data_IF_357793619563
#
_entry.id   IF_357793619563
#
_cell.length_a   1.000
_cell.length_b   1.000
_cell.length_c   1.000
_cell.angle_alpha   90.00
_cell.angle_beta   90.00
_cell.angle_gamma   90.00
#
_symmetry.space_group_name_H-M   'P 1'
#
loop_
_entity.id
_entity.type
_entity.pdbx_description
1 polymer ?
#
# COMPACT_ATOMS: atom_id res chain seq x y z
N UNK A 1 -35.35 47.65 -27.46
CA UNK A 1 -33.38 46.96 -27.89
C UNK A 1 -32.81 47.35 -27.04
N UNK A 2 -32.56 45.74 -26.77
CA UNK A 2 -31.28 45.25 -25.84
C UNK A 2 -32.00 45.25 -24.02
N UNK A 3 -32.69 43.79 -24.08
CA UNK A 3 -32.98 43.26 -22.83
C UNK A 3 -32.37 41.54 -23.48
N UNK A 4 -31.01 41.46 -22.91
CA UNK A 4 -29.85 40.23 -23.46
C UNK A 4 -29.19 39.99 -22.36
N UNK A 5 -29.30 40.59 -21.70
CA UNK A 5 -27.88 40.05 -20.57
C UNK A 5 -27.79 39.50 -19.19
N UNK A 6 -29.00 38.97 -18.58
CA UNK A 6 -29.18 38.19 -17.63
C UNK A 6 -29.06 37.07 -17.39
N UNK A 7 -28.25 36.12 -18.38
CA UNK A 7 -28.56 34.97 -18.48
C UNK A 7 -27.03 34.34 -18.48
N UNK A 8 -25.92 35.06 -19.30
CA UNK A 8 -24.83 34.70 -19.96
C UNK A 8 -23.42 34.22 -18.56
N UNK A 9 -23.83 34.82 -17.48
CA UNK A 9 -22.73 34.26 -16.54
C UNK A 9 -23.16 33.05 -15.57
N UNK A 10 -24.56 32.53 -15.86
CA UNK A 10 -24.64 31.54 -14.83
C UNK A 10 -24.12 30.02 -16.32
N UNK A 11 -24.47 30.06 -17.52
CA UNK A 11 -24.01 29.18 -18.48
C UNK A 11 -22.27 29.16 -18.49
N UNK A 12 -21.99 30.66 -18.45
CA UNK A 12 -20.26 30.28 -18.34
C UNK A 12 -19.83 28.99 -17.26
N UNK A 13 -20.60 29.08 -16.07
CA UNK A 13 -19.65 28.68 -15.16
C UNK A 13 -19.85 27.12 -15.25
N UNK A 14 -21.35 26.76 -16.03
CA UNK A 14 -21.73 25.41 -16.39
C UNK A 14 -21.16 24.47 -17.12
N UNK A 15 -20.37 25.74 -18.10
CA UNK A 15 -19.73 24.75 -19.29
C UNK A 15 -18.15 24.67 -18.60
N UNK A 16 -17.90 25.28 -17.61
CA UNK A 16 -16.08 25.08 -16.77
C UNK A 16 -16.74 24.40 -15.97
N UNK A 17 -18.26 23.84 -14.79
CA UNK A 17 -17.81 22.92 -14.48
C UNK A 17 -18.02 21.18 -15.94
N UNK A 18 -18.89 21.40 -16.38
CA UNK A 18 -18.58 20.31 -17.73
C UNK A 18 -17.35 19.73 -18.49
N UNK A 19 -16.45 20.77 -18.42
CA UNK A 19 -14.88 20.92 -19.25
C UNK A 19 -14.31 19.88 -18.10
N UNK A 20 -14.48 20.58 -16.73
CA UNK A 20 -13.75 19.98 -15.61
C UNK A 20 -14.59 18.32 -15.27
N UNK A 21 -15.69 18.29 -15.44
CA UNK A 21 -15.89 16.77 -15.38
C UNK A 21 -15.48 16.05 -16.91
N UNK A 22 -15.21 16.45 -17.76
CA UNK A 22 -14.40 15.68 -18.93
C UNK A 22 -13.41 15.36 -18.02
N UNK A 23 -12.73 16.55 -17.90
CA UNK A 23 -10.98 16.19 -17.38
C UNK A 23 -10.75 15.11 -16.22
N UNK A 24 -11.77 15.24 -15.60
CA UNK A 24 -11.88 14.19 -14.15
C UNK A 24 -12.22 12.91 -14.99
N UNK A 25 -13.37 12.70 -15.89
CA UNK A 25 -13.00 11.53 -16.80
C UNK A 25 -11.94 11.06 -17.28
N UNK A 26 -11.39 12.04 -18.06
CA UNK A 26 -10.51 11.37 -18.81
C UNK A 26 -8.94 11.11 -17.31
N UNK A 27 -8.65 11.62 -17.19
CA UNK A 27 -7.67 11.40 -15.77
C UNK A 27 -7.96 10.22 -14.78
N UNK A 28 -9.25 9.86 -14.56
CA UNK A 28 -9.70 8.41 -14.63
C UNK A 28 -9.49 7.19 -15.03
N UNK A 29 -9.88 7.31 -16.61
CA UNK A 29 -9.88 6.52 -17.49
C UNK A 29 -8.00 6.61 -17.72
N UNK A 30 -6.93 7.57 -17.61
CA UNK A 30 -5.41 7.25 -17.89
C UNK A 30 -5.07 6.88 -16.18
N UNK A 31 -5.23 6.75 -15.01
CA UNK A 31 -5.35 6.23 -14.01
C UNK A 31 -5.74 4.61 -14.33
N UNK A 32 -6.75 4.51 -14.77
CA UNK A 32 -7.23 3.15 -14.91
C UNK A 32 -6.57 2.47 -16.02
N UNK A 33 -5.97 2.59 -17.30
CA UNK A 33 -4.87 2.45 -18.22
C UNK A 33 -3.76 2.13 -17.57
N UNK A 34 -3.24 3.07 -16.39
CA UNK A 34 -1.57 2.97 -16.02
C UNK A 34 -1.27 1.76 -15.06
N UNK A 35 -3.03 1.73 -14.24
CA UNK A 35 -3.09 0.28 -13.15
C UNK A 35 -3.11 -0.93 -13.90
N UNK A 36 -3.23 -1.02 -14.64
CA UNK A 36 -3.98 -2.21 -16.19
C UNK A 36 -2.09 -2.21 -16.56
N UNK A 37 -1.64 -1.07 -16.86
CA UNK A 37 -0.27 -1.56 -17.76
C UNK A 37 1.13 -1.54 -16.89
N UNK A 38 0.82 -0.82 -15.92
CA UNK A 38 2.08 -0.38 -15.26
C UNK A 38 1.87 -1.27 -13.43
N UNK A 39 3.37 -1.25 -13.27
CA UNK A 39 3.31 -1.51 -11.20
C UNK A 39 2.39 -0.56 -10.64
N UNK A 40 1.60 -0.85 -9.42
CA UNK A 40 0.93 -0.24 -8.54
C UNK A 40 1.85 0.38 -7.15
N UNK A 41 2.43 -0.41 -6.76
CA UNK A 41 3.51 -0.06 -5.87
C UNK A 41 5.37 -1.02 -6.41
N UNK A 42 6.44 -0.82 -5.74
CA UNK A 42 7.60 -1.95 -6.29
C UNK A 42 8.10 -1.62 -4.17
N UNK A 43 8.00 -2.87 -3.74
CA UNK A 43 8.22 -2.92 -2.52
C UNK A 43 9.80 -3.25 -2.77
N UNK A 44 10.94 -3.29 -2.24
CA UNK A 44 12.44 -4.08 -1.71
C UNK A 44 12.26 -3.62 -0.35
N UNK A 45 12.57 -5.23 0.11
CA UNK A 45 13.26 -5.72 1.46
C UNK A 45 14.63 -5.83 1.12
N UNK A 46 15.88 -5.50 1.81
CA UNK A 46 16.83 -5.45 2.05
C UNK A 46 17.45 -5.97 3.83
N UNK A 47 18.04 -7.08 3.97
CA UNK A 47 18.55 -7.39 4.90
C UNK A 47 19.45 -7.76 5.26
N UNK A 48 20.54 -7.75 6.43
CA UNK A 48 21.45 -7.71 6.92
C UNK A 48 22.42 -8.91 8.25
N UNK A 49 23.35 -9.35 8.09
CA UNK A 49 23.16 -9.23 9.66
C UNK A 49 24.25 -8.45 10.21
N UNK A 50 24.20 -7.62 11.16
CA UNK A 50 24.57 -6.95 11.47
C UNK A 50 25.98 -7.44 12.79
N UNK A 51 25.74 -8.24 13.72
CA UNK A 51 26.02 -8.85 14.80
C UNK A 51 26.22 -10.35 14.79
N UNK A 52 27.38 -11.11 14.81
CA UNK A 52 27.21 -12.56 15.10
C UNK A 52 28.20 -13.48 14.58
N UNK A 53 28.66 -14.50 15.24
CA UNK A 53 30.07 -15.38 14.58
C UNK A 53 29.70 -15.69 13.26
N UNK A 54 29.11 -15.10 12.46
CA UNK A 54 28.97 -15.19 10.99
C UNK A 54 28.85 -13.86 10.21
N UNK A 55 28.50 -13.05 10.94
CA UNK A 55 28.99 -11.95 10.77
C UNK A 55 29.34 -11.21 9.18
N UNK A 56 29.08 -11.81 8.34
CA UNK A 56 29.23 -11.30 7.23
C UNK A 56 29.36 -9.85 6.72
N UNK A 57 30.19 -8.66 6.66
CA UNK A 57 30.26 -7.51 6.14
C UNK A 57 29.76 -7.18 5.18
N UNK A 58 28.22 -7.01 4.32
CA UNK A 58 27.73 -6.24 2.77
C UNK A 58 26.79 -7.70 2.60
N UNK A 59 26.30 -8.42 3.50
CA UNK A 59 25.31 -9.68 3.28
C UNK A 59 24.15 -9.03 2.95
N UNK A 60 23.17 -8.42 1.66
CA UNK A 60 22.00 -7.82 1.88
C UNK A 60 21.06 -9.21 1.16
N UNK A 61 19.92 -9.73 1.56
CA UNK A 61 19.06 -10.06 0.77
C UNK A 61 18.05 -8.96 0.24
N UNK A 62 18.08 -8.52 -1.12
CA UNK A 62 17.06 -7.28 -1.74
C UNK A 62 16.24 -8.27 -2.89
N UNK A 63 15.12 -8.32 -2.14
CA UNK A 63 13.69 -8.41 -2.64
C UNK A 63 13.12 -7.80 -3.32
N UNK A 64 12.85 -7.28 -4.55
CA UNK A 64 12.25 -6.26 -5.26
C UNK A 64 11.01 -7.10 -5.58
N UNK A 65 9.89 -6.69 -5.64
CA UNK A 65 8.24 -7.29 -5.89
C UNK A 65 7.70 -5.93 -6.58
N UNK A 66 7.42 -6.14 -7.99
CA UNK A 66 6.52 -5.71 -8.84
C UNK A 66 5.21 -6.35 -8.66
N UNK A 67 4.44 -5.33 -8.49
CA UNK A 67 3.13 -6.06 -8.24
C UNK A 67 1.94 -5.58 -9.71
N UNK A 68 2.85 -6.11 -11.14
CA UNK A 68 2.33 -5.38 -12.20
C UNK A 68 1.58 -7.10 -12.77
N UNK A 69 1.75 -7.89 -12.02
CA UNK A 69 1.76 -9.24 -13.02
C UNK A 69 1.16 -10.10 -11.29
N UNK A 70 0.40 -10.87 -11.48
CA UNK A 70 0.29 -11.97 -10.44
C UNK A 70 0.98 -13.20 -9.82
N UNK A 71 2.02 -12.62 -10.80
CA UNK A 71 3.14 -13.34 -10.27
C UNK A 71 4.23 -12.34 -9.78
N UNK A 72 4.72 -12.23 -8.49
CA UNK A 72 5.34 -11.36 -7.83
C UNK A 72 7.14 -11.51 -8.75
N UNK A 73 7.36 -11.08 -9.45
CA UNK A 73 8.53 -10.83 -10.04
C UNK A 73 9.62 -10.99 -9.11
N UNK A 74 9.99 -12.07 -8.07
CA UNK A 74 10.37 -12.10 -7.05
C UNK A 74 12.16 -12.17 -6.68
N UNK A 75 12.91 -10.89 -7.19
CA UNK A 75 14.17 -10.74 -7.20
C UNK A 75 14.61 -11.32 -6.35
N UNK A 76 14.99 -12.71 -5.71
CA UNK A 76 15.83 -12.71 -4.36
C UNK A 76 17.33 -12.87 -5.20
N UNK A 77 18.06 -11.63 -4.55
CA UNK A 77 19.49 -11.42 -4.75
C UNK A 77 20.31 -12.31 -3.48
N UNK A 78 20.03 -13.18 -3.27
CA UNK A 78 20.59 -14.00 -2.26
C UNK A 78 22.37 -13.90 -2.73
N UNK A 79 22.94 -13.85 -1.76
CA UNK A 79 24.18 -13.58 -1.74
C UNK A 79 25.27 -14.82 -3.16
N UNK A 80 25.91 -13.80 -3.18
CA UNK A 80 26.58 -14.60 -4.70
C UNK A 80 27.10 -15.87 -3.85
N UNK A 81 26.78 -17.20 -5.08
CA UNK A 81 26.68 -18.14 -4.38
C UNK A 81 27.42 -19.27 -3.76
N UNK A 82 29.13 -18.57 -4.02
CA UNK A 82 29.93 -18.94 -2.52
C UNK A 82 30.06 -18.39 -0.99
N UNK A 83 29.42 -17.28 -1.05
CA UNK A 83 29.45 -16.46 0.62
C UNK A 83 28.07 -17.56 0.84
N UNK A 84 26.97 -17.84 0.22
CA UNK A 84 25.48 -18.60 1.21
C UNK A 84 25.74 -20.01 1.65
N UNK A 85 26.96 -20.30 0.32
CA UNK A 85 27.61 -21.73 0.58
C UNK A 85 28.36 -22.23 1.76
N UNK A 86 29.22 -21.57 2.05
CA UNK A 86 30.16 -20.96 2.90
C UNK A 86 29.75 -20.78 4.62
N UNK A 87 28.50 -19.76 4.40
CA UNK A 87 27.62 -19.25 5.45
C UNK A 87 26.81 -20.56 6.08
N UNK A 88 26.13 -21.36 5.31
CA UNK A 88 25.85 -22.52 5.48
C UNK A 88 26.07 -23.54 5.39
N UNK A 89 27.13 -23.57 5.32
CA UNK A 89 28.77 -24.98 5.45
C UNK A 89 29.23 -24.41 7.26
N UNK A 90 28.90 -23.27 7.87
CA UNK A 90 29.86 -23.10 8.85
C UNK A 90 28.41 -22.73 9.75
N UNK A 91 26.99 -22.74 9.36
CA UNK A 91 26.26 -23.25 10.47
C UNK A 91 25.86 -24.52 10.86
N UNK A 92 26.02 -25.70 9.60
CA UNK A 92 25.67 -26.54 9.35
C UNK A 92 26.94 -27.81 10.66
N UNK A 93 28.06 -26.96 10.46
CA UNK A 93 29.15 -27.85 11.16
C UNK A 93 29.34 -27.54 12.43
N UNK A 94 28.56 -25.89 12.65
CA UNK A 94 28.29 -25.75 14.35
C UNK A 94 27.16 -26.68 15.15
N UNK A 95 26.12 -26.88 14.43
CA UNK A 95 25.08 -27.58 14.24
C UNK A 95 25.12 -29.13 14.49
N UNK A 96 26.06 -29.82 13.83
CA UNK A 96 26.32 -31.43 13.64
C UNK A 96 26.24 -32.06 14.63
N UNK A 97 25.21 -33.15 14.50
CA UNK A 97 24.98 -34.59 15.17
C UNK A 97 25.52 -35.72 14.43
N UNK A 98 25.96 -37.14 14.81
CA UNK A 98 25.97 -38.12 14.36
C UNK A 98 24.80 -39.00 14.13
N UNK A 99 25.15 -39.44 13.15
CA UNK A 99 24.28 -39.96 12.39
C UNK A 99 22.55 -41.22 12.74
N UNK A 100 22.40 -41.42 13.76
CA UNK A 100 21.00 -41.57 14.17
C UNK A 100 20.17 -40.47 14.69
N UNK A 101 18.94 -40.40 14.16
CA UNK A 101 17.72 -39.72 14.19
C UNK A 101 17.25 -38.82 13.32
N UNK A 102 16.49 -39.61 12.19
CA UNK A 102 15.50 -38.88 11.06
C UNK A 102 14.48 -39.65 10.75
N UNK A 103 13.02 -39.26 11.23
CA UNK A 103 11.59 -39.83 10.97
C UNK A 103 11.58 -38.62 10.42
N UNK A 104 10.25 -39.13 9.42
CA UNK A 104 9.28 -37.71 8.78
C UNK A 104 8.05 -38.34 9.14
N UNK A 105 7.26 -36.69 9.59
CA UNK A 105 5.77 -36.95 9.38
C UNK A 105 4.90 -35.57 8.63
N UNK A 106 3.86 -36.22 8.27
CA UNK A 106 2.91 -35.41 7.32
C UNK A 106 1.61 -34.69 7.95
N UNK A 107 1.39 -33.06 7.22
CA UNK A 107 -0.09 -33.24 7.32
C UNK A 107 -0.30 -31.82 7.78
N UNK A 108 -0.60 -30.70 7.03
CA UNK A 108 -1.75 -30.00 6.74
C UNK A 108 -2.33 -29.32 7.85
N UNK A 109 -2.69 -27.77 8.39
CA UNK A 109 -4.01 -26.97 8.65
C UNK A 109 -3.76 -25.88 8.37
N UNK A 110 -4.85 -25.01 8.20
CA UNK A 110 -5.46 -23.47 7.45
C UNK A 110 -4.82 -22.45 8.77
N UNK A 111 -4.34 -21.53 8.35
CA UNK A 111 -4.59 -20.07 9.67
C UNK A 111 -5.44 -19.67 9.43
N UNK A 112 -5.91 -18.40 10.37
CA UNK A 112 -6.81 -17.60 10.64
C UNK A 112 -6.36 -16.13 11.33
N UNK A 113 -6.16 -15.89 10.14
CA UNK A 113 -5.77 -14.43 10.19
C UNK A 113 -6.33 -13.41 9.01
N UNK A 114 -7.52 -12.80 8.64
CA UNK A 114 -8.16 -12.81 7.46
C UNK A 114 -7.92 -11.35 6.94
N UNK A 115 -6.28 -10.62 7.03
CA UNK A 115 -6.05 -9.83 6.06
C UNK A 115 -6.69 -10.13 4.24
N UNK A 116 -7.53 -8.27 4.02
CA UNK A 116 -8.05 -8.35 2.68
C UNK A 116 -6.72 -8.97 1.80
N UNK A 117 -6.42 -9.98 1.06
CA UNK A 117 -5.36 -10.08 0.27
C UNK A 117 -5.15 -8.89 -0.99
N UNK A 118 -4.03 -9.05 -1.39
CA UNK A 118 -3.93 -7.62 -2.54
C UNK A 118 -4.73 -7.89 -3.69
N UNK A 119 -4.93 -9.06 -4.14
CA UNK A 119 -6.29 -9.15 -5.09
C UNK A 119 -7.08 -8.91 -4.79
N UNK A 120 -8.35 -9.19 -3.79
CA UNK A 120 -9.58 -8.60 -3.10
C UNK A 120 -9.08 -6.85 -3.18
N UNK A 121 -7.52 -6.05 -2.75
CA UNK A 121 -7.77 -4.74 -2.93
C UNK A 121 -7.35 -4.16 -4.44
N UNK A 122 -7.15 -4.77 -5.38
CA UNK A 122 -6.76 -4.37 -6.50
C UNK A 122 -8.40 -4.41 -7.16
N UNK A 123 -9.14 -5.49 -7.49
CA UNK A 123 -10.34 -5.59 -7.49
C UNK A 123 -11.11 -4.56 -7.02
N UNK A 124 -11.32 -4.71 -5.80
CA UNK A 124 -12.20 -3.96 -4.97
C UNK A 124 -12.08 -2.05 -5.76
N UNK A 125 -10.20 -2.16 -6.06
CA UNK A 125 -10.29 -0.57 -6.31
C UNK A 125 -10.71 -0.39 -7.77
N UNK A 126 -10.80 -1.36 -8.61
CA UNK A 126 -11.10 -1.22 -10.17
C UNK A 126 -12.69 -1.07 -9.99
N UNK A 127 -13.04 -1.83 -9.04
CA UNK A 127 -14.63 -1.69 -9.16
C UNK A 127 -15.24 -0.35 -8.67
N UNK A 128 -14.06 0.71 -7.62
CA UNK A 128 -14.33 1.50 -7.17
C UNK A 128 -14.28 2.99 -8.06
N UNK A 129 -12.83 2.63 -8.84
CA UNK A 129 -12.94 3.73 -10.21
C UNK A 129 -13.95 3.31 -10.87
N UNK A 130 -14.34 2.33 -11.69
CA UNK A 130 -15.52 2.60 -12.34
C UNK A 130 -16.81 3.36 -12.14
N UNK A 131 -17.14 3.34 -10.58
CA UNK A 131 -18.10 3.60 -9.57
C UNK A 131 -17.73 5.17 -10.02
N UNK A 132 -16.42 5.37 -9.92
CA UNK A 132 -16.06 6.58 -10.10
C UNK A 132 -16.16 7.89 -11.20
N UNK A 133 -15.84 6.83 -12.30
CA UNK A 133 -16.35 7.61 -13.84
C UNK A 133 -17.83 7.31 -14.07
N UNK A 134 -18.42 6.11 -13.29
CA UNK A 134 -20.14 6.15 -13.81
C UNK A 134 -20.75 7.23 -13.08
N UNK A 135 -19.93 8.41 -11.78
CA UNK A 135 -20.75 9.26 -10.99
C UNK A 135 -19.98 10.47 -11.94
N UNK A 136 -18.99 10.56 -12.26
CA UNK A 136 -18.62 12.10 -13.23
C UNK A 136 -19.18 11.92 -14.42
N UNK A 137 -19.99 11.04 -15.30
CA UNK A 137 -20.61 10.80 -16.26
C UNK A 137 -22.45 11.56 -15.96
N UNK A 138 -22.49 10.88 -14.58
CA UNK A 138 -23.95 11.35 -14.67
C UNK A 138 -23.56 12.84 -13.91
N UNK A 139 -22.80 13.13 -13.39
CA UNK A 139 -22.56 15.09 -12.70
C UNK A 139 -22.81 15.69 -14.61
N UNK A 140 -22.12 15.24 -15.27
CA UNK A 140 -21.82 15.78 -16.42
C UNK A 140 -23.25 15.79 -17.39
N UNK A 141 -23.76 14.79 -17.29
CA UNK A 141 -25.37 14.37 -18.41
C UNK A 141 -26.43 15.42 -17.18
N UNK A 142 -26.44 15.63 -16.22
CA UNK A 142 -27.40 16.53 -15.25
C UNK A 142 -26.76 17.87 -15.16
N UNK A 143 -25.56 18.48 -15.63
CA UNK A 143 -25.05 19.75 -15.89
C UNK A 143 -25.42 20.18 -17.42
N UNK A 144 -25.62 19.08 -18.16
CA UNK A 144 -25.95 19.28 -19.42
C UNK A 144 -27.62 19.53 -19.96
N UNK A 145 -28.49 18.62 -18.96
CA UNK A 145 -29.57 18.79 -18.65
C UNK A 145 -29.81 20.26 -18.09
N UNK A 146 -28.96 21.04 -17.04
CA UNK A 146 -29.07 22.26 -16.33
C UNK A 146 -29.04 23.03 -17.47
N UNK A 147 -27.89 22.99 -18.47
CA UNK A 147 -28.14 24.54 -19.46
C UNK A 147 -28.74 24.43 -20.90
N UNK A 148 -29.85 23.05 -20.58
CA UNK A 148 -31.33 23.19 -21.53
C UNK A 148 -32.20 23.87 -21.19
N UNK A 149 -32.74 23.44 -20.12
CA UNK A 149 -33.54 24.04 -19.12
C UNK A 149 -33.78 25.02 -18.66
N UNK A 150 -32.31 26.24 -18.52
CA UNK A 150 -32.04 27.35 -17.72
C UNK A 150 -32.57 27.11 -16.11
N UNK A 151 -33.33 26.58 -15.56
CA UNK A 151 -33.86 26.91 -14.78
C UNK A 151 -33.87 25.06 -14.26
N UNK A 152 -33.02 25.02 -12.71
CA UNK A 152 -32.95 23.56 -11.97
C UNK A 152 -33.56 24.12 -10.45
N UNK A 153 -34.73 22.93 -10.29
CA UNK A 153 -35.56 22.68 -9.68
C UNK A 153 -34.72 22.18 -8.10
N UNK A 154 -35.00 22.29 -7.15
CA UNK A 154 -34.25 21.88 -5.76
C UNK A 154 -34.17 20.85 -5.62
N UNK A 155 -35.04 20.18 -5.84
CA UNK A 155 -34.40 18.65 -5.52
C UNK A 155 -33.43 17.99 -6.93
N UNK A 156 -33.41 18.67 -8.26
CA UNK A 156 -32.30 18.73 -8.60
C UNK A 156 -30.58 19.08 -8.10
N UNK A 157 -30.57 20.11 -7.70
CA UNK A 157 -29.44 20.65 -7.14
C UNK A 157 -29.87 19.78 -5.96
N UNK A 158 -30.14 19.21 -5.22
CA UNK A 158 -29.91 17.87 -4.11
C UNK A 158 -29.31 17.57 -4.37
N UNK A 159 -30.08 16.74 -5.62
CA UNK A 159 -29.27 15.36 -6.37
C UNK A 159 -27.64 15.29 -6.81
N UNK A 160 -27.35 16.43 -7.29
CA UNK A 160 -26.04 16.67 -7.87
C UNK A 160 -25.03 17.17 -7.09
N UNK A 161 -25.45 17.75 -5.85
CA UNK A 161 -24.73 18.11 -4.67
C UNK A 161 -24.43 16.57 -4.14
N UNK A 162 -25.21 15.43 -3.43
CA UNK A 162 -24.98 14.10 -4.02
C UNK A 162 -24.44 13.41 -4.47
N UNK A 163 -24.17 13.57 -5.42
CA UNK A 163 -23.73 12.73 -6.98
C UNK A 163 -21.83 13.30 -6.75
N UNK A 164 -21.90 14.47 -6.33
CA UNK A 164 -20.85 15.82 -6.17
C UNK A 164 -19.95 15.14 -5.18
N UNK A 165 -20.46 14.83 -4.08
CA UNK A 165 -19.83 14.65 -2.87
C UNK A 165 -19.67 12.91 -2.79
N UNK A 166 -20.38 12.14 -3.32
CA UNK A 166 -20.24 10.93 -3.70
C UNK A 166 -19.24 10.58 -4.84
N UNK A 167 -18.82 11.19 -5.60
CA UNK A 167 -17.88 11.18 -6.66
C UNK A 167 -16.55 11.93 -5.70
N UNK A 168 -16.40 12.98 -5.16
CA UNK A 168 -15.29 12.98 -3.97
C UNK A 168 -15.07 11.79 -3.44
N UNK A 169 -15.93 11.20 -2.55
CA UNK A 169 -15.67 10.38 -1.39
C UNK A 169 -15.39 8.79 -2.29
N UNK A 170 -15.85 8.65 -3.46
CA UNK A 170 -14.74 7.34 -4.25
C UNK A 170 -14.08 7.65 -4.88
N UNK A 171 -13.44 8.78 -5.22
CA UNK A 171 -11.86 8.78 -5.90
C UNK A 171 -11.30 9.08 -4.54
N UNK A 172 -11.53 9.32 -3.72
CA UNK A 172 -10.21 9.44 -2.39
C UNK A 172 -10.35 8.34 -2.06
N UNK A 173 -11.57 7.28 -2.26
CA UNK A 173 -11.21 6.09 -1.30
C UNK A 173 -10.56 5.28 -2.65
N UNK A 174 -10.70 5.26 -3.23
CA UNK A 174 -9.35 4.79 -4.60
C UNK A 174 -7.93 5.06 -4.28
N UNK A 175 -7.70 6.60 -3.54
CA UNK A 175 -6.59 7.31 -3.43
C UNK A 175 -6.25 6.16 -2.32
N UNK A 176 -6.87 6.21 -1.10
CA UNK A 176 -6.66 5.37 0.43
C UNK A 176 -6.51 4.18 -0.20
N UNK A 177 -7.06 3.41 -0.95
CA UNK A 177 -6.80 1.87 -1.36
C UNK A 177 -5.70 1.44 -1.69
N UNK A 178 -5.03 2.24 -2.54
CA UNK A 178 -3.44 2.42 -3.58
C UNK A 178 -2.81 2.60 -2.55
N UNK A 179 -2.53 3.79 -1.87
CA UNK A 179 -2.15 4.44 -0.77
C UNK A 179 -1.39 3.63 0.21
N UNK A 180 -2.51 3.24 0.98
CA UNK A 180 -2.63 2.83 2.47
C UNK A 180 -2.94 1.55 2.22
N UNK A 181 -4.15 0.93 2.00
CA UNK A 181 -4.49 -0.57 1.99
C UNK A 181 -4.10 -1.61 1.49
N UNK A 182 -3.50 -1.21 0.11
CA UNK A 182 -2.83 -2.28 -0.48
C UNK A 182 -1.32 -2.41 0.08
N UNK A 183 -0.43 -1.45 0.13
CA UNK A 183 0.68 -1.70 1.09
C UNK A 183 0.53 -2.43 2.65
N UNK A 184 -0.12 -2.00 2.83
CA UNK A 184 -0.89 -2.84 4.12
C UNK A 184 -1.24 -4.33 4.08
N UNK A 185 -2.27 -4.36 2.89
CA UNK A 185 -2.46 -5.68 2.70
C UNK A 185 -1.20 -7.08 2.27
N UNK A 186 -0.38 -6.12 1.07
CA UNK A 186 1.10 -6.81 0.75
C UNK A 186 1.87 -7.25 1.97
N UNK A 187 2.11 -6.01 3.15
CA UNK A 187 2.48 -6.51 3.96
C UNK A 187 2.16 -7.52 5.32
N UNK A 188 0.50 -6.99 4.95
CA UNK A 188 0.05 -8.52 6.04
C UNK A 188 0.25 -9.55 4.94
N UNK A 189 0.29 -9.60 3.82
CA UNK A 189 0.99 -11.08 3.14
C UNK A 189 2.22 -11.12 3.63
N UNK A 190 3.40 -10.49 3.28
CA UNK A 190 4.67 -10.61 3.81
C UNK A 190 5.18 -11.06 5.39
N UNK A 191 3.76 -10.16 6.06
CA UNK A 191 3.77 -10.75 7.96
C UNK A 191 3.28 -11.42 7.84
N UNK A 192 1.99 -11.71 7.38
CA UNK A 192 1.20 -13.51 7.72
C UNK A 192 1.78 -14.57 6.82
N UNK A 193 3.13 -14.41 5.93
CA UNK A 193 4.31 -14.93 5.83
C UNK A 193 5.25 -15.04 6.20
N UNK A 194 5.60 -15.11 7.73
CA UNK A 194 6.39 -14.92 8.57
C UNK A 194 6.50 -16.18 9.04
N UNK A 195 5.12 -16.99 9.20
CA UNK A 195 5.40 -18.61 9.61
C UNK A 195 6.08 -19.41 8.46
N UNK A 196 6.54 -19.10 7.21
CA UNK A 196 7.17 -20.12 6.67
C UNK A 196 8.65 -19.94 7.22
N UNK A 197 9.16 -18.73 8.14
CA UNK A 197 10.51 -18.44 8.87
C UNK A 197 10.10 -18.85 10.32
N UNK A 198 8.97 -19.17 10.34
CA UNK A 198 8.49 -19.57 12.32
C UNK A 198 7.70 -20.75 12.25
N UNK A 199 7.42 -21.23 11.13
CA UNK A 199 6.73 -22.75 11.01
C UNK A 199 6.63 -23.74 10.47
N UNK A 200 8.65 -24.09 10.69
CA UNK A 200 8.90 -25.16 10.90
C UNK A 200 8.36 -25.91 11.39
N UNK A 201 7.65 -27.33 11.95
CA UNK A 201 6.94 -27.74 12.66
C UNK A 201 7.48 -27.86 14.27
N UNK A 202 8.70 -27.23 14.37
CA UNK A 202 9.36 -27.00 15.99
C UNK A 202 9.39 -25.76 15.93
N UNK A 203 8.80 -25.84 17.46
CA UNK A 203 9.04 -24.66 18.28
C UNK A 203 10.60 -24.28 18.77
N UNK A 204 10.92 -24.72 17.29
CA UNK A 204 12.61 -23.48 17.13
C UNK A 204 12.33 -22.45 16.44
N UNK A 205 12.06 -21.63 17.23
CA UNK A 205 12.00 -20.28 16.82
C UNK A 205 14.00 -19.86 16.93
N UNK A 206 13.54 -19.64 15.17
CA UNK A 206 14.81 -19.24 14.34
C UNK A 206 15.58 -18.72 15.54
N UNK A 207 14.94 -17.74 15.98
CA UNK A 207 15.86 -16.54 17.40
C UNK A 207 15.32 -17.10 18.52
N UNK A 208 15.33 -17.69 19.69
CA UNK A 208 15.31 -17.51 20.94
C UNK A 208 15.55 -16.62 21.45
N UNK A 209 15.09 -15.71 22.39
CA UNK A 209 14.61 -14.86 22.99
C UNK A 209 14.60 -13.10 22.00
N UNK A 210 13.84 -13.60 20.85
CA UNK A 210 13.90 -12.34 19.42
C UNK A 210 13.42 -11.13 20.44
N UNK A 211 14.24 -10.66 20.32
CA UNK A 211 13.91 -8.72 20.69
C UNK A 211 13.57 -8.21 19.02
N UNK A 212 12.55 -7.46 19.09
CA UNK A 212 12.39 -6.56 17.42
C UNK A 212 11.74 -5.33 17.92
N UNK A 213 12.84 -4.58 17.53
CA UNK A 213 12.52 -3.24 17.47
C UNK A 213 12.09 -2.91 16.20
N UNK A 214 11.20 -1.82 15.50
CA UNK A 214 11.51 -0.78 14.51
C UNK A 214 10.93 0.43 14.64
N UNK A 215 11.35 0.91 13.47
CA UNK A 215 11.09 2.23 13.12
C UNK A 215 9.83 2.25 11.81
N UNK A 216 8.83 3.15 11.53
CA UNK A 216 8.27 3.38 10.21
C UNK A 216 7.89 4.38 10.42
N UNK A 217 8.03 4.60 8.90
CA UNK A 217 7.16 6.37 8.52
C UNK A 217 6.65 5.68 7.34
N UNK A 218 5.61 6.43 6.98
CA UNK A 218 4.53 6.44 5.63
C UNK A 218 4.31 7.78 4.92
N UNK A 219 5.09 7.98 4.04
CA UNK A 219 4.38 9.23 3.31
C UNK A 219 3.60 9.06 1.64
N UNK A 220 3.59 10.15 1.13
CA UNK A 220 2.96 9.74 -0.18
C UNK A 220 4.43 9.12 -1.49
N UNK A 221 5.44 8.72 -1.14
CA UNK A 221 6.34 8.50 -1.86
C UNK A 221 6.54 7.16 -1.64
N UNK A 222 5.21 6.33 -0.78
CA UNK A 222 5.48 4.66 -0.09
C UNK A 222 5.48 4.74 1.63
N UNK A 223 5.94 3.74 1.63
CA UNK A 223 6.36 3.27 3.37
C UNK A 223 7.52 2.68 3.39
N UNK A 224 8.31 2.90 4.56
CA UNK A 224 9.78 2.87 4.89
C UNK A 224 9.53 2.10 6.57
N UNK A 225 10.10 0.52 6.54
CA UNK A 225 10.49 0.03 7.73
C UNK A 225 12.04 -0.25 7.97
N UNK A 226 12.04 0.51 9.00
CA UNK A 226 14.05 -0.02 9.73
C UNK A 226 13.53 -1.12 10.45
N UNK A 227 14.07 -1.95 10.71
CA UNK A 227 13.86 -2.99 11.59
C UNK A 227 15.07 -3.66 11.97
N UNK A 228 15.16 -3.79 13.49
CA UNK A 228 16.68 -4.64 13.74
C UNK A 228 15.40 -5.80 14.45
N UNK A 229 16.18 -7.10 14.13
CA UNK A 229 15.40 -7.82 15.10
C UNK A 229 16.58 -8.69 16.04
N UNK A 230 17.18 -9.03 17.22
CA UNK A 230 18.52 -9.88 18.08
C UNK A 230 17.97 -10.94 18.41
N UNK A 231 18.49 -11.88 18.83
CA UNK A 231 18.38 -13.12 19.56
C UNK A 231 19.18 -14.45 19.44
N UNK A 232 19.00 -15.30 19.80
CA UNK A 232 20.24 -16.72 19.78
C UNK A 232 19.70 -17.58 18.64
N UNK A 233 20.18 -17.68 17.61
CA UNK A 233 19.92 -18.59 16.29
C UNK A 233 20.05 -20.00 16.93
N UNK A 234 18.83 -20.50 16.86
CA UNK A 234 19.10 -22.41 17.71
C UNK A 234 19.36 -23.37 16.50
N UNK A 235 19.42 -22.76 15.60
CA UNK A 235 19.95 -23.83 14.31
C UNK A 235 21.36 -23.66 14.54
N UNK A 236 21.92 -22.90 15.22
CA UNK A 236 23.64 -22.77 15.66
C UNK A 236 24.10 -23.37 17.03
N UNK A 237 23.03 -23.98 17.21
CA UNK A 237 22.91 -24.33 19.13
C UNK A 237 23.02 -26.10 18.77
N UNK A 238 23.66 -26.61 19.54
CA UNK A 238 23.59 -28.06 19.92
C UNK A 238 22.20 -28.58 20.09
N UNK A 239 21.84 -29.37 19.41
CA UNK A 239 20.77 -30.03 19.65
C UNK A 239 20.46 -30.52 21.23
N UNK A 240 21.40 -31.07 21.74
CA UNK A 240 21.32 -31.93 23.15
C UNK A 240 20.56 -29.82 24.07
N UNK A 241 21.00 -29.11 23.89
CA UNK A 241 21.15 -27.70 24.76
C UNK A 241 20.17 -27.29 23.80
N UNK A 242 19.47 -27.33 23.12
CA UNK A 242 18.18 -26.04 22.36
C UNK A 242 17.06 -26.00 23.16
N UNK A 243 16.53 -26.89 23.52
CA UNK A 243 15.43 -26.57 25.04
C UNK A 243 15.55 -25.88 25.92
N UNK A 244 17.11 -26.17 26.66
CA UNK A 244 17.63 -25.16 27.65
C UNK A 244 18.41 -23.84 27.32
N UNK A 245 18.24 -22.95 26.06
CA UNK A 245 18.39 -22.15 25.25
C UNK A 245 17.25 -21.04 24.85
N UNK A 246 15.89 -22.26 24.63
CA UNK A 246 14.88 -21.82 24.21
C UNK A 246 13.96 -21.26 25.85
N UNK A 247 13.94 -22.22 26.55
CA UNK A 247 13.87 -21.81 28.16
C UNK A 247 14.68 -20.89 28.74
N UNK A 248 15.82 -20.29 28.76
CA UNK A 248 16.66 -19.56 29.26
C UNK A 248 17.63 -19.13 28.19
N UNK A 249 18.27 -18.03 28.57
CA UNK A 249 19.29 -17.29 27.49
C UNK A 249 20.45 -17.96 28.41
N UNK A 250 21.37 -18.64 27.19
CA UNK A 250 22.35 -19.14 27.57
C UNK A 250 23.57 -18.09 28.64
N UNK A 251 24.78 -18.93 29.22
CA UNK A 251 25.09 -18.01 30.35
C UNK A 251 26.18 -17.17 29.33
N UNK A 252 26.81 -16.26 29.20
CA UNK A 252 27.50 -15.08 28.46
C UNK A 252 29.14 -16.03 28.15
N UNK A 253 29.51 -16.96 28.73
CA UNK A 253 30.85 -17.57 28.59
C UNK A 253 30.84 -19.14 27.74
N UNK A 254 29.52 -19.25 28.11
CA UNK A 254 29.25 -20.85 27.14
C UNK A 254 29.24 -20.81 25.40
N UNK A 255 29.31 -22.17 24.97
CA UNK A 255 29.70 -21.90 23.73
C UNK A 255 28.10 -21.76 23.08
N UNK A 256 27.08 -22.05 23.57
CA UNK A 256 25.95 -22.13 23.26
C UNK A 256 25.26 -20.07 23.12
N UNK A 257 26.29 -19.42 23.76
CA UNK A 257 25.77 -17.59 23.94
C UNK A 257 26.49 -17.20 22.54
N UNK A 258 27.39 -18.33 21.55
CA UNK A 258 27.88 -17.55 20.63
C UNK A 258 26.45 -17.66 19.21
N UNK A 259 25.86 -18.20 19.71
CA UNK A 259 24.70 -18.31 19.07
C UNK A 259 23.82 -16.72 18.48
N UNK A 260 24.26 -15.96 19.14
CA UNK A 260 23.70 -14.99 19.56
C UNK A 260 23.95 -13.94 18.04
N UNK A 261 22.80 -13.63 17.33
CA UNK A 261 23.13 -12.45 16.00
C UNK A 261 21.60 -11.13 15.93
N UNK A 262 22.30 -10.76 15.53
CA UNK A 262 21.41 -9.37 15.05
C UNK A 262 21.39 -9.12 13.46
N UNK A 263 20.08 -9.28 13.21
CA UNK A 263 19.79 -8.82 12.07
C UNK A 263 18.91 -7.68 11.71
N UNK A 264 19.60 -6.35 10.82
CA UNK A 264 19.21 -5.14 10.73
C UNK A 264 18.62 -5.52 9.46
N UNK A 265 17.00 -4.67 9.04
CA UNK A 265 16.41 -4.68 7.72
C UNK A 265 16.00 -3.36 7.16
N UNK A 266 15.87 -2.97 5.80
CA UNK A 266 15.24 -1.90 5.48
C UNK A 266 13.89 -2.72 4.78
N UNK A 267 12.98 -2.03 4.69
CA UNK A 267 11.95 -3.09 3.78
C UNK A 267 10.86 -1.27 3.15
N UNK A 268 11.19 -1.06 2.05
CA UNK A 268 10.62 0.31 1.22
C UNK A 268 9.48 -0.24 0.22
N UNK A 269 8.70 0.69 0.23
CA UNK A 269 7.75 0.95 -0.90
C UNK A 269 7.99 1.79 -1.44
N UNK A 270 8.07 1.93 -3.54
CA UNK A 270 8.17 3.07 -3.84
C UNK A 270 6.87 3.67 -4.51
N UNK A 271 5.90 4.22 -4.76
CA UNK A 271 4.68 4.99 -4.73
C UNK A 271 4.77 5.44 -6.70
N UNK A 272 4.65 4.85 -7.46
CA UNK A 272 5.01 5.70 -8.81
C UNK A 272 4.53 6.86 -8.93
N UNK A 273 5.07 7.55 -9.93
CA UNK A 273 4.48 8.55 -10.16
C UNK A 273 3.43 8.95 -10.33
N UNK A 274 2.69 8.09 -11.18
CA UNK A 274 1.35 7.84 -11.82
C UNK A 274 0.07 8.00 -10.82
N UNK A 275 0.56 7.43 -9.39
CA UNK A 275 -0.06 7.55 -8.22
C UNK A 275 -0.18 8.62 -7.31
N UNK A 276 0.99 9.27 -7.48
CA UNK A 276 1.56 10.52 -6.97
C UNK A 276 0.99 11.35 -7.52
N UNK A 277 1.30 11.75 -8.59
CA UNK A 277 0.55 12.63 -9.36
C UNK A 277 -1.46 12.76 -9.67
N UNK A 278 -1.79 11.82 -9.77
CA UNK A 278 -3.21 11.55 -8.89
C UNK A 278 -3.63 11.84 -7.75
N UNK A 279 -3.37 12.30 -6.68
CA UNK A 279 -3.36 12.93 -5.51
C UNK A 279 -3.66 14.13 -5.77
N UNK A 280 -2.44 15.26 -6.53
CA UNK A 280 -2.48 16.84 -7.09
C UNK A 280 -3.10 16.80 -8.06
N UNK A 281 -3.93 15.93 -8.90
CA UNK A 281 -5.23 15.74 -9.50
C UNK A 281 -6.29 15.83 -8.75
N UNK A 282 -6.88 14.89 -8.05
CA UNK A 282 -7.81 14.86 -6.63
C UNK A 282 -7.74 16.02 -6.08
N UNK A 283 -6.48 16.68 -5.33
CA UNK A 283 -6.90 17.87 -4.72
C UNK A 283 -7.37 18.92 -5.55
N UNK A 284 -6.96 19.40 -6.84
CA UNK A 284 -7.42 20.62 -7.99
C UNK A 284 -8.75 20.08 -8.20
N UNK A 285 -9.13 18.81 -8.89
CA UNK A 285 -10.27 18.71 -10.00
C UNK A 285 -11.43 18.54 -8.84
N UNK A 286 -11.42 18.03 -7.64
CA UNK A 286 -12.53 17.29 -6.69
C UNK A 286 -12.15 18.11 -5.64
N UNK A 287 -11.43 19.09 -5.35
CA UNK A 287 -10.98 20.21 -4.30
C UNK A 287 -11.55 21.29 -4.47
N UNK A 288 -10.76 21.91 -5.11
CA UNK A 288 -10.01 23.53 -6.10
C UNK A 288 -11.43 24.14 -6.68
N UNK A 289 -11.40 23.00 -7.68
CA UNK A 289 -12.21 23.40 -8.69
C UNK A 289 -13.84 23.67 -8.11
N UNK A 290 -14.18 22.27 -7.76
CA UNK A 290 -16.00 22.66 -6.77
C UNK A 290 -15.49 23.49 -6.20
N UNK A 291 -14.70 23.82 -5.33
CA UNK A 291 -14.63 24.93 -4.07
C UNK A 291 -14.94 26.52 -5.09
N UNK A 292 -14.27 26.30 -5.49
CA UNK A 292 -14.19 27.88 -6.93
C UNK A 292 -15.13 28.11 -7.33
N UNK A 293 -15.97 27.06 -8.10
CA UNK A 293 -17.22 27.35 -8.97
C UNK A 293 -18.36 27.43 -7.90
N UNK A 294 -18.31 26.77 -6.54
CA UNK A 294 -19.35 27.28 -5.34
C UNK A 294 -19.25 28.91 -5.06
N UNK A 295 -18.11 29.14 -5.18
CA UNK A 295 -17.88 30.67 -4.40
C UNK A 295 -18.48 31.46 -5.72
N UNK A 296 -18.28 31.26 -6.68
CA UNK A 296 -18.41 32.18 -8.11
C UNK A 296 -19.82 31.99 -8.26
N UNK A 297 -20.77 30.71 -8.17
CA UNK A 297 -21.99 30.87 -8.30
C UNK A 297 -22.30 31.43 -7.21
N UNK A 298 -22.07 32.00 -6.01
CA UNK A 298 -23.13 32.49 -4.57
C UNK A 298 -22.19 34.16 -5.43
N UNK A 299 -21.05 34.32 -5.78
CA UNK A 299 -21.52 36.11 -6.24
C UNK A 299 -21.97 36.58 -7.26
N UNK A 300 -22.40 35.64 -8.58
CA UNK A 300 -23.45 35.45 -9.25
C UNK A 300 -24.81 35.85 -8.78
N UNK A 301 -25.05 35.48 -7.38
CA UNK A 301 -26.64 35.28 -7.17
C UNK A 301 -26.64 36.75 -6.61
N UNK A 302 -25.66 37.01 -5.35
CA UNK A 302 -25.94 37.88 -4.65
C UNK A 302 -26.30 39.71 -5.12
N UNK A 303 -26.05 40.00 -6.49
CA UNK A 303 -26.12 41.32 -6.71
C UNK A 303 -27.79 41.09 -7.30
N UNK A 304 -28.55 39.67 -7.97
CA UNK A 304 -29.91 40.02 -8.09
C UNK A 304 -31.15 39.64 -7.12
N UNK A 305 -30.08 39.14 -6.31
CA UNK A 305 -31.46 39.55 -4.76
C UNK A 305 -31.63 40.63 -3.90
N UNK A 306 -30.29 41.42 -4.29
CA UNK A 306 -30.30 42.51 -3.90
C UNK A 306 -31.82 43.72 -4.73
N UNK A 307 -31.93 43.02 -5.85
CA UNK A 307 -32.93 43.95 -6.49
C UNK A 307 -34.05 43.31 -6.26
N UNK A 308 -34.73 42.89 -5.72
CA UNK A 308 -35.68 41.77 -5.61
C UNK A 308 -36.44 42.56 -3.62
N UNK A 309 -35.93 43.10 -3.17
CA UNK A 309 -36.28 43.75 -2.00
C UNK A 309 -36.30 45.24 -1.95
N UNK A 310 -36.12 45.51 -2.91
CA UNK A 310 -37.10 47.06 -3.59
C UNK A 310 -37.86 47.15 -4.61
#
# INVERSE_FOLDING_TARGET
MSEATGHEPIARWRVIASMTLILQIMILLSLKSALEEDSWFVGTLSATVEEGPLSLEGVSANVTIDMQNDQDDLSIELFGPLRLSHWQDERDDRAALSEQEIEEYDDNLDEAFSSPSPDTVKSMTFMVIHISIGLAALLLVLICIDLTKQASGIKRTVVRRFTSFASFTSVLSVLVLILFILPASWFATVADNPQDFSNSRDDVAFLAHAEFSSTSNLGLGGFTLDFEVSGYDIGMVRPANRSAVEATPPEPTSHDAESYIVISGNMRTETPPYVSEMVYFWLVLWVLMPLALLIQQRVAIDPHLRGLNR
#
